data_IF_527417409230
#
_entry.id   IF_527417409230
#
_cell.length_a   1.000
_cell.length_b   1.000
_cell.length_c   1.000
_cell.angle_alpha   90.00
_cell.angle_beta   90.00
_cell.angle_gamma   90.00
#
_symmetry.space_group_name_H-M   'P 1'
#
loop_
_entity.id
_entity.type
_entity.pdbx_description
1 polymer ?
#
# COMPACT_ATOMS: atom_id res chain seq x y z
N UNK A 1 -22.14 15.02 13.31
CA UNK A 1 -21.48 14.88 12.11
C UNK A 1 -19.88 15.23 12.70
N UNK A 2 -19.15 14.41 12.29
CA UNK A 2 -17.76 15.06 12.87
C UNK A 2 -17.42 15.37 11.13
N UNK A 3 -17.08 16.82 11.02
CA UNK A 3 -16.06 17.30 9.91
C UNK A 3 -15.12 16.27 9.86
N UNK A 4 -14.67 15.17 9.26
CA UNK A 4 -13.27 14.66 9.08
C UNK A 4 -12.31 15.87 8.33
N UNK A 5 -11.35 16.03 9.03
CA UNK A 5 -10.48 17.46 8.98
C UNK A 5 -9.70 16.38 7.58
N UNK A 6 -10.41 17.17 6.08
CA UNK A 6 -9.59 16.76 5.11
C UNK A 6 -7.75 17.24 5.28
N UNK A 7 -7.19 16.33 5.77
CA UNK A 7 -5.58 16.55 5.86
C UNK A 7 -5.13 16.63 4.38
N UNK A 8 -5.66 16.30 3.29
CA UNK A 8 -5.03 16.74 2.16
C UNK A 8 -5.72 18.20 1.17
N UNK A 9 -6.72 18.96 1.45
CA UNK A 9 -7.27 20.30 1.57
C UNK A 9 -5.97 21.17 2.05
N UNK A 10 -5.41 21.11 3.14
CA UNK A 10 -4.62 22.38 3.61
C UNK A 10 -3.06 21.70 3.28
N UNK A 11 -2.80 20.99 2.13
CA UNK A 11 -1.46 20.50 1.73
C UNK A 11 -0.63 22.07 1.11
N UNK A 12 0.52 22.66 1.31
CA UNK A 12 0.83 23.81 0.78
C UNK A 12 2.62 23.11 -0.01
N UNK A 13 3.14 23.83 -0.65
CA UNK A 13 4.61 23.14 -1.12
C UNK A 13 5.21 24.70 -1.38
N UNK A 14 5.81 25.10 -0.04
CA UNK A 14 6.50 26.07 -0.20
C UNK A 14 7.37 26.47 -0.89
N UNK A 15 8.24 25.38 -1.02
CA UNK A 15 9.33 25.21 -1.57
C UNK A 15 9.06 24.41 -3.42
N UNK A 16 8.60 24.47 -4.36
CA UNK A 16 8.25 24.25 -5.23
C UNK A 16 10.13 23.67 -6.23
N UNK A 17 9.92 22.03 -6.39
CA UNK A 17 11.49 21.52 -7.31
C UNK A 17 11.19 21.19 -8.55
N UNK A 18 12.43 22.04 -8.78
CA UNK A 18 12.45 22.28 -10.62
C UNK A 18 12.61 21.22 -11.06
N UNK A 19 12.87 20.06 -10.65
CA UNK A 19 13.00 18.58 -11.10
C UNK A 19 12.43 17.55 -11.52
N UNK A 20 11.94 17.64 -12.72
CA UNK A 20 10.61 17.03 -13.26
C UNK A 20 10.64 15.19 -12.55
N UNK A 21 9.80 14.48 -12.51
CA UNK A 21 9.43 13.18 -12.05
C UNK A 21 9.97 12.46 -12.54
N UNK A 22 10.25 12.44 -14.23
CA UNK A 22 11.36 11.34 -14.69
C UNK A 22 12.00 11.37 -14.85
N UNK A 23 13.30 12.18 -14.74
CA UNK A 23 14.07 12.22 -13.78
C UNK A 23 14.78 11.61 -12.75
N UNK A 24 13.66 11.30 -11.83
CA UNK A 24 13.71 10.90 -10.58
C UNK A 24 14.16 9.18 -10.85
N UNK A 25 14.62 8.71 -9.61
CA UNK A 25 15.00 6.59 -9.72
C UNK A 25 13.90 6.43 -8.76
N UNK A 26 13.24 5.52 -9.30
CA UNK A 26 12.22 4.07 -8.46
C UNK A 26 10.69 4.00 -8.71
N UNK A 27 9.86 3.99 -8.49
CA UNK A 27 8.72 3.45 -8.49
C UNK A 27 7.68 4.63 -8.70
N UNK A 28 6.04 4.06 -9.29
CA UNK A 28 5.20 5.24 -9.49
C UNK A 28 4.81 5.94 -8.24
N UNK A 29 4.76 5.17 -7.28
CA UNK A 29 4.53 6.02 -6.02
C UNK A 29 5.61 6.73 -5.08
N UNK A 30 6.91 6.45 -4.74
CA UNK A 30 7.98 6.93 -4.10
C UNK A 30 9.36 6.55 -5.39
N UNK A 31 9.80 7.89 -5.75
CA UNK A 31 11.27 7.98 -6.66
C UNK A 31 12.09 9.30 -5.14
N UNK A 32 13.30 9.09 -5.41
CA UNK A 32 14.20 9.42 -4.93
C UNK A 32 14.99 10.44 -5.81
N UNK A 33 14.79 11.78 -5.72
CA UNK A 33 15.19 13.05 -5.73
C UNK A 33 16.55 13.08 -5.83
N UNK A 34 17.49 13.16 -6.67
CA UNK A 34 19.38 13.15 -6.82
C UNK A 34 19.50 14.59 -6.00
N UNK A 35 18.99 15.61 -5.95
CA UNK A 35 19.23 16.92 -6.08
C UNK A 35 18.93 17.32 -5.02
N UNK A 36 17.28 16.80 -4.16
CA UNK A 36 17.57 17.55 -2.84
C UNK A 36 17.70 16.65 -1.53
N UNK A 37 18.54 15.34 -2.53
CA UNK A 37 18.28 14.16 -1.54
C UNK A 37 17.20 13.55 -0.30
N UNK A 38 15.72 13.75 -1.43
CA UNK A 38 14.91 13.16 -0.27
C UNK A 38 14.07 12.37 -1.02
N UNK A 39 13.74 11.44 -0.89
CA UNK A 39 11.86 10.58 -1.03
C UNK A 39 11.06 11.36 -1.16
N UNK A 40 10.42 11.31 -2.83
CA UNK A 40 9.40 12.04 -3.21
C UNK A 40 8.18 11.13 -3.22
N UNK A 41 6.66 11.71 -2.53
CA UNK A 41 6.06 10.57 -3.06
C UNK A 41 4.87 11.43 -3.50
N UNK A 42 4.16 10.27 -4.77
CA UNK A 42 3.20 10.62 -5.56
C UNK A 42 1.92 10.38 -4.59
N UNK A 43 1.32 11.67 -4.65
CA UNK A 43 -0.10 11.28 -4.11
C UNK A 43 -1.28 11.25 -4.68
N UNK A 44 -0.85 11.20 -6.36
CA UNK A 44 -2.01 11.29 -7.40
C UNK A 44 -1.96 9.35 -7.57
N UNK A 45 -0.66 8.83 -7.05
CA UNK A 45 -0.92 6.71 -7.97
C UNK A 45 -1.73 6.37 -6.08
N UNK A 46 -1.44 7.46 -5.11
CA UNK A 46 -2.19 6.52 -4.39
C UNK A 46 -3.93 6.68 -4.02
N UNK A 47 -4.54 6.31 -3.17
CA UNK A 47 -5.81 6.39 -3.09
C UNK A 47 -5.39 7.42 -1.86
N UNK A 48 -6.80 7.82 -1.49
CA UNK A 48 -6.57 9.25 0.00
C UNK A 48 -6.40 8.64 0.99
N UNK A 49 -6.64 7.29 1.64
CA UNK A 49 -6.45 7.15 2.84
C UNK A 49 -5.08 6.85 2.79
N UNK A 50 -4.29 5.90 1.67
CA UNK A 50 -2.66 5.93 1.68
C UNK A 50 -2.11 7.71 1.78
N UNK A 51 -2.68 8.20 0.38
CA UNK A 51 -2.04 9.45 1.16
C UNK A 51 -2.21 10.61 2.18
N UNK A 52 -3.05 10.37 2.94
CA UNK A 52 -3.22 10.81 4.11
C UNK A 52 -2.48 10.03 5.30
N UNK A 53 -2.23 8.88 5.38
CA UNK A 53 -1.22 8.27 5.93
C UNK A 53 0.40 8.82 5.66
N UNK A 54 0.39 8.68 4.72
CA UNK A 54 1.84 9.31 4.33
C UNK A 54 2.23 10.63 4.92
N UNK A 55 0.82 11.56 4.98
CA UNK A 55 1.37 13.03 5.47
C UNK A 55 1.23 13.23 6.94
N UNK A 56 0.54 12.15 7.12
CA UNK A 56 0.47 12.04 8.91
C UNK A 56 1.65 11.46 9.95
N UNK A 57 2.35 10.51 9.01
CA UNK A 57 3.24 9.84 9.06
C UNK A 57 4.61 10.68 9.17
N UNK A 58 4.48 11.33 8.02
CA UNK A 58 5.64 12.30 7.75
C UNK A 58 5.62 13.70 8.49
N UNK A 59 4.67 13.94 9.45
CA UNK A 59 3.91 15.17 9.61
C UNK A 59 4.52 16.39 9.36
N UNK A 60 4.20 16.23 7.78
CA UNK A 60 4.08 16.93 6.96
C UNK A 60 4.83 17.74 6.42
N UNK A 61 6.26 17.47 6.67
CA UNK A 61 7.59 17.16 6.53
C UNK A 61 8.16 16.11 5.17
N UNK A 62 7.51 15.96 4.23
CA UNK A 62 7.62 15.53 2.52
C UNK A 62 7.65 16.44 1.85
N UNK A 63 8.67 15.15 0.69
CA UNK A 63 8.45 15.85 -0.49
C UNK A 63 7.40 14.81 -1.26
N UNK A 64 6.53 15.72 -1.86
CA UNK A 64 5.05 14.85 -2.87
C UNK A 64 5.34 16.02 -4.12
N UNK A 65 4.68 15.04 -5.29
CA UNK A 65 3.94 14.88 -6.26
C UNK A 65 2.36 14.60 -5.92
N UNK A 66 1.67 15.60 -6.70
CA UNK A 66 0.38 15.94 -6.91
C UNK A 66 -0.52 16.42 -7.87
N UNK A 67 -1.40 16.17 -8.46
CA UNK A 67 -2.25 16.72 -9.48
C UNK A 67 -3.15 17.71 -8.07
N UNK A 68 -3.55 18.88 -8.65
CA UNK A 68 -4.83 19.96 -8.27
C UNK A 68 -5.70 20.00 -8.66
N UNK A 69 -7.03 19.80 -8.75
CA UNK A 69 -7.96 20.09 -9.28
C UNK A 69 -8.49 21.60 -9.60
N UNK A 70 -9.04 22.17 -10.10
CA UNK A 70 -9.61 23.49 -10.14
C UNK A 70 -10.31 24.13 -8.41
N UNK A 71 -10.84 23.39 -7.92
CA UNK A 71 -11.53 23.38 -6.53
C UNK A 71 -10.12 23.50 -5.64
N UNK A 72 -8.66 23.14 -5.97
CA UNK A 72 -8.11 23.53 -4.90
C UNK A 72 -7.84 21.69 -4.57
N UNK A 73 -8.54 20.97 -4.63
CA UNK A 73 -8.49 19.31 -4.37
C UNK A 73 -7.59 18.58 -5.06
N UNK A 74 -7.07 18.13 -4.04
CA UNK A 74 -5.43 16.65 -4.59
C UNK A 74 -6.31 15.63 -5.14
N UNK A 75 -5.70 15.63 -6.18
CA UNK A 75 -6.53 14.35 -7.31
C UNK A 75 -5.85 12.96 -6.56
N UNK A 76 -6.29 11.77 -6.57
CA UNK A 76 -6.04 10.75 -5.56
C UNK A 76 -6.52 9.86 -6.68
N UNK A 77 -6.25 8.28 -6.99
CA UNK A 77 -6.25 7.10 -7.44
C UNK A 77 -7.62 6.75 -7.50
N UNK A 78 -8.10 6.82 -6.23
CA UNK A 78 -9.59 6.38 -5.73
C UNK A 78 -10.47 7.47 -6.66
N UNK A 79 -10.45 8.92 -6.50
CA UNK A 79 -11.17 9.46 -6.97
C UNK A 79 -11.19 9.75 -8.80
N UNK A 80 -10.10 9.28 -9.27
CA UNK A 80 -10.81 8.97 -10.69
C UNK A 80 -11.89 8.31 -11.28
N UNK A 81 -11.84 6.90 -10.18
CA UNK A 81 -12.72 5.97 -10.41
C UNK A 81 -14.16 6.03 -10.23
N UNK A 82 -14.73 7.19 -9.49
CA UNK A 82 -15.52 7.11 -9.01
C UNK A 82 -16.79 8.23 -10.06
N UNK A 83 -15.55 9.27 -10.45
CA UNK A 83 -16.31 9.83 -11.85
C UNK A 83 -17.09 9.05 -13.06
N UNK A 84 -15.88 7.65 -13.59
CA UNK A 84 -16.67 6.60 -14.37
C UNK A 84 -17.85 5.92 -13.88
N UNK A 85 -18.21 5.40 -12.61
CA UNK A 85 -19.41 4.65 -11.94
C UNK A 85 -20.71 5.49 -11.77
N UNK A 86 -20.59 6.34 -11.33
CA UNK A 86 -21.95 7.40 -11.07
C UNK A 86 -22.96 7.61 -12.47
N UNK A 87 -22.22 7.18 -13.25
CA UNK A 87 -23.43 6.76 -14.72
C UNK A 87 -23.99 5.47 -14.53
N UNK A 88 -23.00 4.70 -13.92
CA UNK A 88 -23.45 3.07 -14.11
C UNK A 88 -24.50 2.72 -12.39
N UNK A 89 -24.43 3.19 -11.39
CA UNK A 89 -25.10 3.31 -10.61
C UNK A 89 -26.32 4.07 -10.45
N UNK A 90 -26.56 4.92 -11.20
CA UNK A 90 -28.26 5.91 -11.51
C UNK A 90 -28.83 4.86 -12.48
N UNK A 91 -28.58 4.28 -13.49
CA UNK A 91 -29.89 3.65 -14.11
C UNK A 91 -30.14 2.49 -13.95
N UNK A 92 -29.85 1.89 -12.52
CA UNK A 92 -30.54 0.35 -11.75
C UNK A 92 -31.39 1.39 -10.85
N UNK A 93 -31.09 2.46 -10.29
CA UNK A 93 -32.50 3.00 -9.53
C UNK A 93 -33.40 3.98 -10.28
N UNK A 94 -33.17 4.13 -11.66
CA UNK A 94 -33.72 4.73 -12.60
C UNK A 94 -34.78 3.48 -13.13
N UNK A 95 -34.57 2.24 -13.28
CA UNK A 95 -34.99 1.16 -13.82
C UNK A 95 -36.38 0.54 -12.92
N UNK A 96 -36.30 1.29 -11.84
CA UNK A 96 -36.97 0.62 -10.64
C UNK A 96 -38.55 1.39 -10.35
N UNK A 97 -38.55 2.43 -11.25
CA UNK A 97 -39.59 3.67 -10.98
C UNK A 97 -40.50 3.50 -12.19
N UNK A 98 -39.89 3.39 -13.36
CA UNK A 98 -40.43 3.74 -14.58
C UNK A 98 -41.52 2.00 -14.82
N UNK A 99 -42.08 1.56 -13.55
CA UNK A 99 -42.70 0.33 -14.11
C UNK A 99 -44.16 0.57 -13.61
N UNK A 100 -44.97 1.64 -13.39
CA UNK A 100 -46.34 2.08 -13.24
C UNK A 100 -46.95 3.05 -14.59
N UNK A 101 -47.95 2.92 -15.16
CA UNK A 101 -48.04 3.32 -16.29
C UNK A 101 -48.08 2.97 -17.38
N UNK A 102 -48.64 1.97 -17.75
CA UNK A 102 -49.59 1.55 -19.29
C UNK A 102 -50.70 1.66 -18.64
N UNK A 103 -51.79 2.62 -18.81
CA UNK A 103 -53.09 2.27 -18.49
C UNK A 103 -53.55 1.23 -18.96
N UNK A 104 -54.90 0.42 -18.90
CA UNK A 104 -55.71 -0.22 -18.92
C UNK A 104 -57.07 1.58 -19.56
N UNK A 105 -56.97 0.94 -21.13
CA UNK A 105 -58.84 1.46 -21.35
C UNK A 105 -58.51 0.18 -22.58
N UNK A 106 -59.30 -0.59 -22.54
CA UNK A 106 -60.24 -1.00 -23.90
C UNK A 106 -61.14 -2.10 -23.20
N UNK A 107 -61.97 -2.13 -22.32
CA UNK A 107 -62.87 -3.01 -22.48
C UNK A 107 -63.92 -3.65 -23.55
N UNK A 108 -64.07 -4.58 -24.00
CA UNK A 108 -65.44 -5.30 -24.42
C UNK A 108 -65.77 -4.56 -25.78
N UNK A 109 -65.43 -5.64 -26.89
CA UNK A 109 -66.69 -6.27 -27.67
C UNK A 109 -66.44 -7.98 -28.12
N UNK A 110 -67.54 -8.46 -27.62
CA UNK A 110 -68.23 -9.40 -27.72
C UNK A 110 -68.20 -9.71 -29.23
N UNK A 111 -67.15 -11.79 -29.28
CA UNK A 111 -67.64 -12.35 -30.32
C UNK A 111 -66.55 -13.57 -30.01
N UNK A 112 -67.63 -14.31 -30.47
CA UNK A 112 -67.41 -16.13 -30.68
C UNK A 112 -66.64 -16.20 -31.75
N UNK A 113 -65.75 -16.73 -31.74
CA UNK A 113 -65.22 -17.62 -33.10
C UNK A 113 -64.34 -18.19 -32.78
N UNK A 114 -64.61 -19.79 -33.01
CA UNK A 114 -63.52 -20.50 -33.29
C UNK A 114 -62.67 -20.44 -34.42
N UNK A 115 -61.08 -20.88 -34.38
CA UNK A 115 -60.75 -20.69 -35.93
C UNK A 115 -59.16 -19.94 -36.08
N UNK A 116 -58.33 -20.66 -36.30
CA UNK A 116 -56.65 -20.78 -36.57
C UNK A 116 -56.75 -19.28 -37.43
N UNK A 117 -55.71 -18.62 -37.26
CA UNK A 117 -55.27 -17.71 -37.64
C UNK A 117 -53.86 -18.25 -38.93
N UNK A 118 -53.81 -18.06 -39.92
CA UNK A 118 -52.33 -18.14 -40.97
C UNK A 118 -51.74 -17.39 -41.12
N UNK A 119 -50.73 -17.02 -40.97
CA UNK A 119 -49.93 -15.64 -41.30
C UNK A 119 -48.82 -16.24 -42.54
N UNK A 120 -49.07 -15.82 -43.76
CA UNK A 120 -48.34 -16.15 -44.63
C UNK A 120 -47.26 -14.86 -44.73
N UNK A 121 -45.85 -15.11 -45.30
CA UNK A 121 -44.69 -14.47 -45.79
C UNK A 121 -44.97 -12.91 -46.89
N UNK A 122 -44.32 -12.07 -46.59
CA UNK A 122 -43.35 -11.93 -47.85
C UNK A 122 -42.07 -11.32 -47.52
N UNK A 123 -41.38 -11.63 -48.74
CA UNK A 123 -40.05 -11.24 -48.82
C UNK A 123 -39.90 -9.87 -48.80
N UNK A 124 -38.29 -9.10 -48.78
CA UNK A 124 -37.50 -8.35 -49.93
C UNK A 124 -36.36 -8.28 -49.87
N UNK A 125 -35.54 -8.58 -51.35
CA UNK A 125 -34.13 -8.93 -51.82
C UNK A 125 -33.39 -7.63 -51.03
N UNK A 126 -32.12 -8.21 -51.47
CA UNK A 126 -30.90 -7.73 -51.27
C UNK A 126 -29.52 -8.55 -50.16
N UNK A 127 -28.89 -9.01 -51.64
CA UNK A 127 -27.06 -9.81 -51.38
C UNK A 127 -26.36 -8.44 -51.42
N UNK A 128 -25.02 -8.87 -51.11
CA UNK A 128 -24.14 -10.03 -51.40
C UNK A 128 -23.10 -10.61 -49.80
N UNK A 129 -22.51 -11.85 -50.49
CA UNK A 129 -21.61 -12.24 -50.00
C UNK A 129 -21.17 -12.67 -48.74
N UNK A 130 -20.30 -14.02 -48.94
CA UNK A 130 -19.32 -14.63 -47.88
C UNK A 130 -19.95 -15.50 -46.77
N UNK A 131 -20.57 -16.54 -47.43
CA UNK A 131 -20.97 -18.08 -46.64
C UNK A 131 -19.13 -17.84 -46.01
N UNK A 132 -19.44 -18.35 -44.61
CA UNK A 132 -18.43 -19.18 -43.80
C UNK A 132 -19.26 -19.29 -43.14
N UNK A 133 -18.63 -21.17 -42.44
CA UNK A 133 -19.37 -22.00 -41.55
C UNK A 133 -19.36 -22.00 -40.22
N UNK A 134 -20.13 -22.17 -39.24
CA UNK A 134 -19.79 -22.07 -38.29
C UNK A 134 -19.24 -23.34 -37.58
N UNK A 135 -17.99 -22.75 -37.80
CA UNK A 135 -16.85 -24.18 -37.33
C UNK A 135 -16.94 -23.94 -35.86
N UNK A 136 -17.83 -25.31 -35.09
CA UNK A 136 -18.01 -24.95 -33.62
C UNK A 136 -16.21 -24.89 -33.17
N UNK A 137 -15.82 -24.08 -32.78
CA UNK A 137 -14.36 -24.15 -32.47
C UNK A 137 -14.59 -24.34 -30.71
N UNK A 138 -13.90 -26.25 -30.49
CA UNK A 138 -13.94 -26.38 -29.62
C UNK A 138 -12.52 -25.54 -28.90
N UNK A 139 -12.85 -24.45 -28.26
CA UNK A 139 -11.03 -24.07 -27.22
C UNK A 139 -11.61 -24.90 -26.04
N UNK A 140 -10.73 -26.24 -26.37
CA UNK A 140 -9.81 -26.94 -25.74
C UNK A 140 -8.35 -25.90 -25.08
N UNK A 141 -9.24 -25.68 -24.01
CA UNK A 141 -7.75 -24.80 -22.97
C UNK A 141 -6.92 -25.83 -22.28
N UNK A 142 -6.36 -26.27 -22.84
CA UNK A 142 -5.20 -27.09 -22.73
C UNK A 142 -4.41 -26.14 -21.33
N UNK A 143 -4.78 -25.96 -19.95
CA UNK A 143 -4.45 -25.61 -18.91
C UNK A 143 -3.41 -26.43 -18.53
N UNK A 144 -1.76 -26.60 -19.35
CA UNK A 144 -0.91 -26.59 -18.80
C UNK A 144 -0.63 -25.81 -17.48
N UNK A 145 -0.97 -26.47 -16.73
CA UNK A 145 -0.28 -26.21 -15.05
C UNK A 145 0.90 -26.96 -15.23
N UNK A 146 1.55 -26.93 -15.82
CA UNK A 146 3.41 -27.47 -15.21
C UNK A 146 3.51 -27.19 -13.68
N UNK A 147 2.77 -28.37 -13.26
CA UNK A 147 3.24 -28.60 -11.83
C UNK A 147 4.15 -28.71 -11.87
N UNK A 148 5.28 -28.24 -11.54
CA UNK A 148 6.40 -28.52 -11.04
C UNK A 148 6.62 -28.69 -9.59
N UNK A 149 6.38 -30.52 -9.73
CA UNK A 149 6.73 -31.36 -8.34
C UNK A 149 8.22 -31.59 -8.06
N UNK A 150 8.35 -30.20 -7.40
CA UNK A 150 9.80 -30.49 -6.54
C UNK A 150 9.31 -29.84 -5.16
N UNK A 151 10.03 -29.62 -4.38
CA UNK A 151 10.15 -29.12 -3.28
C UNK A 151 10.21 -27.04 -3.32
N UNK A 152 9.20 -26.88 -3.09
CA UNK A 152 9.18 -25.42 -2.95
C UNK A 152 8.94 -24.77 -1.59
N UNK A 153 9.45 -23.66 -1.71
CA UNK A 153 9.18 -22.60 -0.73
C UNK A 153 7.98 -21.11 -0.94
N UNK A 154 6.76 -21.01 -1.00
CA UNK A 154 5.83 -20.59 -1.21
C UNK A 154 5.14 -19.62 -0.16
N UNK A 155 4.39 -18.42 -0.78
CA UNK A 155 3.76 -17.61 0.89
C UNK A 155 2.85 -16.62 -0.16
N UNK A 156 2.70 -15.90 0.72
CA UNK A 156 1.77 -14.40 0.86
C UNK A 156 2.30 -13.52 1.55
N UNK A 157 2.72 -12.04 1.46
CA UNK A 157 3.36 -11.18 2.11
C UNK A 157 1.85 -10.03 2.23
N UNK A 158 1.50 -10.05 3.38
CA UNK A 158 0.57 -8.90 3.71
C UNK A 158 1.46 -7.67 4.71
N UNK A 159 0.99 -6.82 4.81
CA UNK A 159 1.03 -5.57 5.69
C UNK A 159 0.17 -6.07 7.28
N UNK A 160 0.32 -5.05 8.46
CA UNK A 160 -0.53 -5.04 9.70
C UNK A 160 -2.01 -5.08 9.37
N UNK A 161 -2.37 -4.47 8.13
CA UNK A 161 -4.03 -4.68 8.23
C UNK A 161 -4.44 -5.23 6.96
N UNK A 162 -3.78 -6.56 7.05
CA UNK A 162 -4.19 -8.09 6.42
C UNK A 162 -4.19 -7.64 4.55
N UNK A 163 -3.58 -6.55 4.19
CA UNK A 163 -3.44 -6.32 2.87
C UNK A 163 -2.18 -6.42 1.97
N UNK A 164 -2.37 -6.98 1.15
CA UNK A 164 -1.06 -7.70 0.07
C UNK A 164 -0.39 -7.01 0.14
N UNK A 165 1.06 -6.64 -0.32
CA UNK A 165 2.15 -6.25 -0.54
C UNK A 165 2.72 -7.11 -2.11
N UNK A 166 2.48 -6.42 -2.86
CA UNK A 166 2.87 -6.46 -4.19
C UNK A 166 4.71 -5.94 -4.44
N UNK A 167 5.79 -6.73 -5.17
CA UNK A 167 6.92 -6.10 -5.68
C UNK A 167 7.75 -5.84 -4.84
N UNK A 168 7.46 -6.79 -3.58
CA UNK A 168 8.33 -7.22 -2.55
C UNK A 168 9.44 -8.01 -2.77
N UNK A 169 10.56 -7.79 -2.43
CA UNK A 169 12.31 -8.31 -3.36
C UNK A 169 12.29 -9.45 -1.60
N UNK A 170 12.24 -11.12 -2.16
CA UNK A 170 12.22 -12.35 -1.12
C UNK A 170 13.39 -13.19 -1.52
N UNK A 171 14.17 -12.82 -0.74
CA UNK A 171 15.25 -13.57 -0.56
C UNK A 171 15.33 -15.29 0.25
N UNK A 172 15.81 -15.85 -0.39
CA UNK A 172 15.32 -17.56 0.24
C UNK A 172 16.83 -17.66 0.46
N UNK A 173 17.59 -17.89 1.64
CA UNK A 173 19.47 -18.54 1.98
C UNK A 173 19.30 -20.06 2.03
N UNK A 174 19.74 -20.57 1.29
CA UNK A 174 20.08 -21.56 1.87
C UNK A 174 21.12 -21.84 3.01
N UNK A 175 21.35 -21.97 3.90
CA UNK A 175 22.00 -21.92 5.62
C UNK A 175 23.41 -23.07 4.79
N UNK A 176 22.81 -24.44 4.36
CA UNK A 176 24.29 -25.11 3.80
C UNK A 176 24.89 -25.27 3.10
N UNK A 177 24.37 -24.66 2.10
CA UNK A 177 24.94 -24.49 0.42
C UNK A 177 25.72 -23.05 0.56
N UNK A 178 25.16 -22.31 1.42
CA UNK A 178 25.26 -20.81 1.28
C UNK A 178 25.09 -19.83 -0.21
N UNK A 179 23.79 -20.45 -0.75
CA UNK A 179 23.12 -20.11 -1.84
C UNK A 179 22.18 -19.55 -1.73
N UNK A 180 21.81 -18.42 -2.09
CA UNK A 180 20.45 -17.76 -2.62
C UNK A 180 19.68 -17.24 -3.60
N UNK A 181 18.78 -17.31 -3.58
CA UNK A 181 17.70 -16.98 -4.30
C UNK A 181 17.12 -15.93 -4.20
N UNK A 182 16.38 -14.73 -5.17
CA UNK A 182 16.04 -13.43 -4.91
C UNK A 182 14.77 -13.91 -6.28
N UNK A 183 13.47 -13.24 -5.70
CA UNK A 183 12.09 -13.14 -6.41
C UNK A 183 11.50 -12.55 -5.42
N UNK A 184 10.83 -11.12 -6.83
CA UNK A 184 9.49 -10.78 -6.43
C UNK A 184 8.34 -10.67 -6.38
N UNK A 185 7.92 -11.12 -5.75
CA UNK A 185 6.92 -11.03 -5.28
C UNK A 185 5.49 -10.64 -6.32
N UNK A 186 4.24 -11.37 -6.48
CA UNK A 186 3.52 -11.15 -7.46
C UNK A 186 2.50 -9.91 -7.35
N UNK A 187 1.67 -9.15 -8.08
CA UNK A 187 0.86 -8.24 -7.72
C UNK A 187 -0.39 -8.69 -6.54
N UNK A 188 -0.43 -9.93 -6.58
CA UNK A 188 -1.32 -10.91 -5.60
C UNK A 188 -0.38 -10.72 -4.13
N UNK A 189 1.08 -10.37 -4.33
CA UNK A 189 1.84 -10.33 -3.49
C UNK A 189 2.40 -11.62 -2.76
N UNK A 190 2.03 -12.82 -3.77
CA UNK A 190 2.39 -14.25 -3.87
C UNK A 190 3.83 -14.09 -4.24
N UNK A 191 4.67 -15.59 -3.89
CA UNK A 191 6.07 -15.99 -4.20
C UNK A 191 6.13 -17.32 -4.15
N UNK A 192 7.32 -17.71 -4.87
CA UNK A 192 7.29 -19.14 -5.05
C UNK A 192 8.30 -19.13 -5.43
N UNK A 193 9.75 -20.37 -4.42
CA UNK A 193 10.78 -20.96 -5.10
C UNK A 193 10.44 -22.18 -5.33
N UNK A 194 10.84 -22.68 -6.73
CA UNK A 194 10.70 -24.14 -7.09
C UNK A 194 12.11 -24.34 -7.01
N UNK A 195 12.16 -25.87 -7.15
CA UNK A 195 13.30 -27.02 -7.52
C UNK A 195 14.42 -26.30 -6.08
N UNK A 196 13.80 -26.71 -4.66
CA UNK A 196 14.68 -26.64 -3.82
C UNK A 196 15.45 -27.52 -3.31
N UNK A 197 16.23 -27.09 -2.60
CA UNK A 197 16.99 -28.58 -1.77
C UNK A 197 16.07 -29.09 -0.19
N UNK A 198 16.11 -29.87 -0.37
CA UNK A 198 16.00 -30.45 1.37
C UNK A 198 17.26 -29.50 2.01
N UNK A 199 16.82 -29.06 3.59
CA UNK A 199 17.76 -28.40 4.60
C UNK A 199 17.23 -27.08 5.14
N UNK A 200 17.89 -26.43 5.46
CA UNK A 200 17.47 -25.16 6.41
C UNK A 200 17.71 -24.06 5.99
N UNK A 201 16.69 -23.06 5.73
CA UNK A 201 16.67 -21.55 5.17
C UNK A 201 16.26 -21.09 6.15
N UNK A 202 17.15 -19.33 5.53
CA UNK A 202 16.99 -18.14 5.80
C UNK A 202 15.89 -17.51 4.92
N UNK A 203 14.84 -17.11 5.03
CA UNK A 203 13.76 -16.29 4.30
C UNK A 203 14.10 -14.71 4.75
N UNK A 204 14.55 -13.57 3.59
CA UNK A 204 14.84 -12.06 4.18
C UNK A 204 13.78 -11.73 2.83
N UNK A 205 12.67 -10.67 3.65
CA UNK A 205 11.72 -10.09 2.83
C UNK A 205 11.53 -8.62 2.72
N UNK A 206 12.00 -7.85 1.65
CA UNK A 206 12.00 -6.66 2.03
C UNK A 206 11.27 -5.76 1.42
N UNK A 207 10.24 -5.25 1.42
CA UNK A 207 9.55 -3.89 0.99
C UNK A 207 9.67 -2.73 0.86
N UNK A 208 9.60 -1.74 0.25
CA UNK A 208 9.91 -0.41 0.35
C UNK A 208 8.88 0.24 1.59
N UNK A 209 9.09 1.12 2.63
CA UNK A 209 8.57 1.60 3.15
C UNK A 209 7.94 0.16 4.46
N UNK A 210 8.73 -0.93 4.44
CA UNK A 210 7.79 -2.14 5.08
C UNK A 210 9.68 -2.00 6.21
N UNK A 211 9.62 -2.78 7.19
CA UNK A 211 10.89 -3.27 7.73
C UNK A 211 11.07 -4.54 7.43
N UNK A 212 12.49 -4.68 7.35
CA UNK A 212 12.68 -6.39 6.56
C UNK A 212 12.53 -7.48 7.74
N UNK A 213 11.69 -7.99 6.92
CA UNK A 213 11.51 -9.37 7.86
C UNK A 213 12.74 -10.29 7.30
N UNK A 214 12.65 -10.99 9.02
CA UNK A 214 13.53 -12.18 8.86
C UNK A 214 13.36 -13.42 9.19
N UNK A 215 13.32 -14.79 8.92
CA UNK A 215 12.97 -15.64 9.56
C UNK A 215 13.94 -16.98 9.18
N UNK A 216 14.45 -16.97 10.44
CA UNK A 216 15.72 -18.08 10.35
C UNK A 216 15.52 -19.53 10.30
N UNK A 217 16.10 -20.25 9.92
CA UNK A 217 15.93 -21.89 10.33
C UNK A 217 14.50 -22.48 10.37
N UNK A 218 13.96 -22.50 8.43
CA UNK A 218 13.29 -22.83 8.14
C UNK A 218 13.44 -24.10 7.67
N UNK A 219 12.86 -25.78 8.20
CA UNK A 219 13.37 -26.29 8.12
C UNK A 219 12.21 -27.26 6.47
N UNK A 220 13.04 -27.23 5.52
CA UNK A 220 12.11 -27.54 4.25
C UNK A 220 12.70 -29.46 4.12
N UNK A 221 11.50 -30.30 4.51
CA UNK A 221 12.20 -31.57 4.10
C UNK A 221 11.96 -32.26 2.60
N UNK A 222 11.97 -33.33 2.32
CA UNK A 222 11.96 -34.13 0.93
C UNK A 222 10.22 -34.08 0.77
N UNK A 223 10.33 -33.68 -0.53
CA UNK A 223 8.87 -34.09 -1.45
C UNK A 223 7.71 -32.84 -0.62
N UNK A 224 7.87 -32.06 0.23
CA UNK A 224 7.17 -30.94 1.06
C UNK A 224 7.42 -29.51 0.03
N UNK A 225 5.91 -29.14 0.30
CA UNK A 225 6.40 -27.56 -0.22
C UNK A 225 5.33 -26.83 1.38
N UNK A 226 7.00 -26.07 1.21
CA UNK A 226 6.89 -25.21 2.65
C UNK A 226 6.17 -23.77 1.83
N UNK A 227 4.95 -24.06 3.12
CA UNK A 227 4.40 -22.08 3.07
C UNK A 227 4.13 -21.40 4.20
N UNK A 228 5.33 -19.95 3.89
CA UNK A 228 5.82 -19.55 4.87
C UNK A 228 4.75 -17.87 4.46
N UNK A 229 3.56 -17.56 5.00
CA UNK A 229 2.80 -16.21 5.24
C UNK A 229 3.57 -15.42 6.16
N UNK A 230 4.37 -14.23 5.54
CA UNK A 230 4.70 -13.11 6.25
C UNK A 230 3.69 -11.72 6.52
N UNK A 231 3.73 -11.18 7.68
CA UNK A 231 3.20 -9.93 7.92
C UNK A 231 4.38 -9.07 8.02
N UNK A 232 4.95 -7.97 7.52
CA UNK A 232 5.31 -7.43 7.24
C UNK A 232 4.94 -5.66 8.37
N UNK A 233 5.67 -5.07 8.92
CA UNK A 233 5.30 -3.61 10.17
C UNK A 233 5.89 -2.38 8.99
N UNK A 234 5.21 -1.27 9.06
CA UNK A 234 5.47 -0.11 8.20
C UNK A 234 7.03 0.06 8.99
N UNK A 235 7.98 0.47 7.92
CA UNK A 235 9.42 0.98 8.63
C UNK A 235 9.13 2.79 9.33
N UNK A 236 9.21 2.67 10.95
CA UNK A 236 9.69 3.89 11.16
C UNK A 236 10.97 4.27 10.43
N UNK A 237 10.73 5.13 9.73
CA UNK A 237 12.42 5.81 9.16
C UNK A 237 12.40 6.70 10.30
N UNK A 238 12.87 6.20 11.72
CA UNK A 238 13.61 6.86 12.39
C UNK A 238 15.16 6.68 12.22
N UNK A 239 15.55 8.19 12.88
CA UNK A 239 17.10 8.03 12.52
C UNK A 239 17.27 7.39 14.10
N UNK A 240 18.50 5.99 13.88
CA UNK A 240 18.86 5.49 14.68
C UNK A 240 20.06 6.61 15.50
N UNK A 241 19.50 7.36 15.90
CA UNK A 241 20.61 8.03 16.44
C UNK A 241 21.43 7.01 17.96
N UNK A 242 22.09 6.21 17.72
CA UNK A 242 23.05 5.22 18.96
C UNK A 242 23.78 6.49 19.64
N UNK A 243 22.44 6.32 20.65
CA UNK A 243 23.58 7.45 21.86
C UNK A 243 24.08 6.53 22.44
N UNK A 244 25.68 6.91 22.58
CA UNK A 244 26.82 6.15 23.06
C UNK A 244 26.42 5.73 24.52
N UNK A 245 26.40 4.29 24.77
CA UNK A 245 25.68 3.54 26.13
C UNK A 245 27.09 3.89 26.96
N UNK A 246 26.67 4.88 28.11
CA UNK A 246 27.66 4.86 29.05
C UNK A 246 27.12 3.78 30.29
N UNK A 247 28.60 3.35 30.10
CA UNK A 247 28.42 1.79 30.86
C UNK A 247 28.42 2.92 31.92
N UNK A 248 28.09 2.69 33.53
CA UNK A 248 28.13 3.07 34.92
C UNK A 248 28.48 2.46 35.57
N UNK A 249 29.57 1.14 35.50
CA UNK A 249 29.38 0.35 36.45
C UNK A 249 30.95 0.40 36.47
N UNK A 250 31.84 1.41 36.76
CA UNK A 250 33.16 1.48 37.51
C UNK A 250 33.30 3.56 37.91
N UNK A 251 32.60 3.74 39.22
CA UNK A 251 32.64 4.40 40.08
C UNK A 251 33.32 4.22 41.26
N UNK A 252 34.29 3.61 41.43
CA UNK A 252 35.16 3.33 42.98
C UNK A 252 35.34 4.72 43.79
N UNK A 253 34.54 5.24 44.54
CA UNK A 253 34.59 5.94 45.24
C UNK A 253 35.83 5.54 46.56
N UNK A 254 37.05 5.86 45.98
CA UNK A 254 38.26 6.22 46.87
C UNK A 254 38.22 7.69 46.94
N UNK A 255 38.47 8.31 48.10
CA UNK A 255 38.10 10.07 48.18
C UNK A 255 39.17 10.76 48.31
N UNK A 256 38.80 11.90 48.34
CA UNK A 256 40.13 12.92 49.44
C UNK A 256 40.26 14.42 48.62
N UNK A 257 40.09 14.88 49.09
CA UNK A 257 40.93 16.86 49.19
C UNK A 257 39.87 17.81 47.96
N UNK A 258 40.27 18.97 48.53
CA UNK A 258 39.53 20.12 47.59
C UNK A 258 40.38 20.40 46.58
N UNK A 259 39.95 21.19 45.84
CA UNK A 259 40.45 22.16 44.64
C UNK A 259 39.92 22.67 43.66
N UNK A 260 39.26 23.94 43.65
CA UNK A 260 39.34 24.65 42.35
C UNK A 260 38.10 24.59 41.43
N UNK A 261 37.12 25.66 41.46
CA UNK A 261 36.65 25.55 40.80
C UNK A 261 37.13 26.78 39.39
N UNK A 262 36.84 26.71 38.11
CA UNK A 262 37.18 27.47 37.54
C UNK A 262 35.67 28.49 37.06
N UNK A 263 36.60 29.91 37.39
CA UNK A 263 35.38 30.90 37.25
C UNK A 263 35.02 31.16 35.82
N UNK A 264 34.04 30.96 35.01
CA UNK A 264 33.41 31.70 33.95
C UNK A 264 32.55 32.27 33.95
N UNK A 265 33.02 33.16 33.43
CA UNK A 265 31.92 34.38 33.93
C UNK A 265 31.06 34.78 32.66
N UNK A 266 30.33 33.69 32.25
CA UNK A 266 29.25 34.01 30.83
C UNK A 266 27.90 34.47 31.85
N UNK A 267 27.45 35.40 32.05
CA UNK A 267 25.90 35.58 32.87
C UNK A 267 24.73 36.05 32.43
N UNK A 268 24.81 34.89 30.75
CA UNK A 268 23.51 34.79 29.74
C UNK A 268 22.89 33.55 29.74
N UNK A 269 23.63 32.25 30.14
CA UNK A 269 22.66 30.88 30.42
C UNK A 269 22.35 30.55 31.32
N UNK A 270 22.87 31.08 32.90
CA UNK A 270 22.27 30.37 33.72
C UNK A 270 20.90 30.66 33.77
N UNK A 271 20.31 31.75 33.28
CA UNK A 271 18.45 32.18 33.29
C UNK A 271 17.85 30.94 32.75
N UNK A 272 17.99 30.50 31.31
CA UNK A 272 17.74 30.09 30.56
C UNK A 272 17.86 28.27 31.75
N UNK A 273 18.44 28.11 31.76
CA UNK A 273 18.59 26.74 32.04
C UNK A 273 18.00 26.52 34.23
N UNK A 274 17.55 27.98 34.86
CA UNK A 274 16.72 27.80 35.67
C UNK A 274 15.47 27.65 35.89
N UNK A 275 14.75 27.71 34.46
CA UNK A 275 13.33 27.87 34.42
C UNK A 275 12.73 26.72 34.18
N UNK A 276 14.26 25.70 33.45
CA UNK A 276 13.47 23.95 33.42
C UNK A 276 13.62 23.45 34.39
N UNK A 277 14.43 23.20 35.85
CA UNK A 277 14.47 22.64 36.64
C UNK A 277 13.17 22.51 37.51
N UNK A 278 13.00 23.66 38.05
CA UNK A 278 11.93 24.37 38.52
C UNK A 278 10.28 23.38 38.59
N UNK A 279 9.97 23.37 37.16
CA UNK A 279 8.93 22.93 36.21
C UNK A 279 9.10 21.82 36.48
N UNK A 280 9.69 20.46 36.44
CA UNK A 280 10.24 19.35 36.86
C UNK A 280 9.96 19.23 38.43
N UNK A 281 10.21 19.68 39.64
CA UNK A 281 9.81 19.50 40.72
C UNK A 281 8.95 19.29 41.30
N UNK A 282 7.44 19.78 40.31
CA UNK A 282 6.41 20.12 40.69
C UNK A 282 4.94 18.87 40.74
N UNK A 283 6.19 18.27 39.27
CA UNK A 283 5.08 16.90 39.04
C UNK A 283 5.54 15.57 40.05
N UNK A 284 7.01 16.13 40.67
CA UNK A 284 7.33 14.46 41.05
C UNK A 284 6.97 14.59 42.83
N UNK A 285 6.17 15.70 43.08
CA UNK A 285 5.96 15.52 44.63
C UNK A 285 7.15 15.29 45.96
N UNK A 286 8.13 16.15 45.21
CA UNK A 286 9.25 15.71 46.52
C UNK A 286 9.13 16.90 47.20
N UNK A 287 8.82 16.89 48.54
CA UNK A 287 8.93 17.59 49.58
C UNK A 287 10.89 17.45 50.16
N UNK A 288 11.39 18.77 50.48
CA UNK A 288 12.50 18.50 51.14
C UNK A 288 12.26 18.28 52.58
N UNK A 289 12.86 17.48 53.41
CA UNK A 289 13.78 17.68 54.73
C UNK A 289 14.82 18.84 54.64
#
# INVERSE_FOLDING_TARGET
MIEQTDRLKGIDVPAPCSIGWDAMAGTEQVRFCGQCQKSVYNLSAMTRRQAESVVDNKQGRLCAKFERRADGTIVTRDVTRDMTNDFITNWRTVKRRASIFVSAVFTTLIGVGTGSVMAQTPAHIGNPEATCSPTVFKFSHAQTSTQDSGLAVTGTIYDATQAVIPNAEVTLINEGAKESHTVISSDEGTYRFSLCKAGSYTLKIKANGFSTFIKKHLTLRKDEVLRVDATLQVAVVGEVIELPFIDTRHMTVMGLTAGVAPESNDNRLTKVFKASYNGIRKIIGLHPR
#
